data_IF_814589716127
#
_entry.id   IF_814589716127
#
_cell.length_a   1.000
_cell.length_b   1.000
_cell.length_c   1.000
_cell.angle_alpha   90.00
_cell.angle_beta   90.00
_cell.angle_gamma   90.00
#
_symmetry.space_group_name_H-M   'P 1'
#
loop_
_entity.id
_entity.type
_entity.pdbx_description
1 polymer ?
#
# COMPACT_ATOMS: atom_id res chain seq x y z
N UNK A 1 -2.67 -19.07 -8.63
CA UNK A 1 -2.36 -19.71 -7.79
C UNK A 1 -2.51 -18.71 -6.07
N UNK A 2 -3.32 -19.19 -5.25
CA UNK A 2 -2.87 -18.73 -3.75
C UNK A 2 -2.26 -19.16 -3.04
N UNK A 3 -1.51 -18.40 -1.96
CA UNK A 3 -0.65 -18.93 -1.21
C UNK A 3 -1.36 -18.72 0.33
N UNK A 4 -1.36 -19.35 1.08
CA UNK A 4 -1.17 -19.13 2.76
C UNK A 4 -0.58 -18.15 3.52
N UNK A 5 0.20 -17.55 2.82
CA UNK A 5 1.24 -16.33 3.32
C UNK A 5 2.22 -15.45 2.39
N UNK A 6 1.96 -14.46 2.68
CA UNK A 6 3.01 -13.64 1.70
C UNK A 6 4.17 -14.38 1.78
N UNK A 7 5.17 -14.79 2.28
CA UNK A 7 6.43 -15.30 2.56
C UNK A 7 6.33 -16.61 1.78
N UNK A 8 5.12 -17.39 1.30
CA UNK A 8 4.90 -19.04 0.98
C UNK A 8 5.07 -18.42 -0.55
N UNK A 9 4.54 -17.16 -1.35
CA UNK A 9 3.99 -17.07 -2.21
C UNK A 9 5.59 -16.11 -2.88
N UNK A 10 6.41 -15.71 -2.16
CA UNK A 10 7.40 -14.89 -2.13
C UNK A 10 8.21 -16.02 -2.72
N UNK A 11 8.34 -16.83 -1.35
CA UNK A 11 9.88 -18.31 -1.59
C UNK A 11 9.36 -19.07 -3.38
N UNK A 12 7.65 -19.30 -3.41
CA UNK A 12 7.55 -20.03 -4.68
C UNK A 12 8.15 -19.29 -5.86
N UNK A 13 7.78 -17.74 -6.29
CA UNK A 13 8.49 -16.91 -7.25
C UNK A 13 9.97 -17.05 -7.16
N UNK A 14 10.80 -16.52 -5.66
CA UNK A 14 12.13 -16.78 -5.60
C UNK A 14 12.72 -18.04 -6.27
N UNK A 15 12.11 -19.16 -6.10
CA UNK A 15 12.38 -20.56 -6.61
C UNK A 15 11.71 -21.12 -8.30
N UNK A 16 11.53 -19.68 -8.70
CA UNK A 16 10.74 -20.07 -10.26
C UNK A 16 9.99 -20.90 -10.99
N UNK A 17 9.08 -21.18 -9.35
CA UNK A 17 8.56 -21.81 -9.70
C UNK A 17 6.65 -20.96 -10.06
N UNK A 18 7.16 -19.84 -10.09
CA UNK A 18 5.97 -19.26 -10.51
C UNK A 18 6.31 -18.09 -11.56
N UNK A 19 5.65 -17.79 -12.42
CA UNK A 19 6.50 -16.85 -13.65
C UNK A 19 6.31 -15.37 -13.59
N UNK A 20 5.21 -14.87 -12.15
CA UNK A 20 4.93 -13.68 -12.03
C UNK A 20 4.36 -13.77 -10.47
N UNK A 21 4.20 -12.54 -9.69
CA UNK A 21 3.61 -12.50 -7.80
C UNK A 21 2.98 -11.39 -8.11
N UNK A 22 2.71 -11.10 -7.40
CA UNK A 22 1.43 -10.14 -7.18
C UNK A 22 1.10 -9.34 -5.62
N UNK A 23 1.36 -8.47 -5.37
CA UNK A 23 1.31 -8.06 -4.12
C UNK A 23 1.40 -6.49 -3.77
N UNK A 24 1.12 -6.10 -2.73
CA UNK A 24 1.52 -4.34 -2.63
C UNK A 24 2.78 -4.02 -2.94
N UNK A 25 2.44 -2.89 -3.48
CA UNK A 25 3.65 -2.29 -4.26
C UNK A 25 5.13 -1.87 -3.46
N UNK A 26 4.82 -1.65 -2.10
CA UNK A 26 6.06 -1.37 -0.90
C UNK A 26 6.68 -2.75 -0.99
N UNK A 27 5.76 -3.78 -0.95
CA UNK A 27 6.64 -5.38 -0.98
C UNK A 27 7.14 -5.40 -1.80
N UNK A 28 6.84 -5.21 -2.93
CA UNK A 28 7.04 -5.69 -4.09
C UNK A 28 8.82 -4.86 -4.77
N UNK A 29 8.89 -4.12 -4.56
CA UNK A 29 10.06 -2.98 -4.74
C UNK A 29 11.41 -3.68 -3.69
N UNK A 30 10.72 -4.31 -2.50
CA UNK A 30 11.75 -4.96 -1.79
C UNK A 30 12.15 -6.10 -2.45
N UNK A 31 11.12 -7.41 -2.75
CA UNK A 31 11.19 -8.63 -3.25
C UNK A 31 12.30 -8.15 -4.58
N UNK A 32 11.47 -7.00 -5.64
CA UNK A 32 12.53 -6.79 -6.88
C UNK A 32 13.77 -6.72 -6.53
N UNK A 33 14.12 -5.87 -5.76
CA UNK A 33 15.44 -4.84 -5.46
C UNK A 33 16.35 -6.51 -4.61
N UNK A 34 15.67 -7.55 -4.54
CA UNK A 34 16.47 -9.18 -3.65
C UNK A 34 16.73 -9.71 -5.11
N UNK A 35 16.04 -9.91 -5.90
CA UNK A 35 15.77 -10.74 -7.15
C UNK A 35 16.45 -10.29 -8.76
N UNK A 36 17.40 -10.08 -8.98
CA UNK A 36 17.90 -9.91 -10.41
C UNK A 36 17.32 -10.06 -11.61
N UNK A 37 16.58 -9.71 -12.14
CA UNK A 37 15.94 -10.08 -13.81
C UNK A 37 15.17 -9.50 -13.59
N UNK A 38 13.89 -9.60 -12.15
CA UNK A 38 12.28 -9.16 -11.85
C UNK A 38 12.37 -7.96 -12.35
N UNK A 39 11.31 -7.48 -12.71
CA UNK A 39 10.81 -5.98 -12.65
C UNK A 39 9.49 -6.02 -12.52
N UNK A 40 9.02 -4.76 -11.73
CA UNK A 40 7.40 -4.46 -11.68
C UNK A 40 6.80 -4.07 -13.27
N UNK A 41 5.53 -4.60 -13.36
CA UNK A 41 4.86 -3.95 -14.21
C UNK A 41 4.25 -3.07 -14.33
N UNK A 42 4.38 -1.77 -15.38
CA UNK A 42 3.01 -0.45 -15.17
C UNK A 42 1.97 -1.20 -14.43
N UNK A 43 1.72 0.64 -14.22
CA UNK A 43 -0.26 0.02 -13.74
C UNK A 43 -0.12 -0.70 -12.35
N UNK A 44 -1.48 -0.80 -12.01
CA UNK A 44 -2.15 -1.52 -10.94
C UNK A 44 -3.48 -1.89 -11.32
N UNK A 45 -3.85 -3.72 -10.96
CA UNK A 45 -5.08 -4.54 -11.02
C UNK A 45 -6.21 -3.53 -9.70
N UNK A 46 -5.25 -3.51 -9.10
CA UNK A 46 -6.36 -2.97 -7.72
C UNK A 46 -5.59 -2.03 -7.09
N UNK A 47 -5.98 -1.06 -5.65
CA UNK A 47 -5.62 -0.13 -4.85
C UNK A 47 -5.85 -0.82 -3.43
N UNK A 48 -5.16 -0.84 -2.30
CA UNK A 48 -5.61 -1.36 -0.93
C UNK A 48 -5.44 0.39 -0.43
N UNK A 49 -6.60 0.88 0.15
CA UNK A 49 -6.58 2.11 0.81
C UNK A 49 -6.73 1.95 2.36
N UNK A 50 -5.29 2.29 2.89
CA UNK A 50 -5.26 2.45 4.60
C UNK A 50 -6.27 3.29 5.01
N UNK A 51 -6.72 2.98 6.55
CA UNK A 51 -7.91 3.66 7.32
C UNK A 51 -7.17 4.17 8.77
N UNK A 52 -7.63 4.67 9.05
CA UNK A 52 -7.88 5.20 10.70
C UNK A 52 -8.94 4.59 11.08
N UNK A 53 -9.05 4.11 12.14
CA UNK A 53 -9.71 3.16 12.86
C UNK A 53 -10.40 3.79 13.97
N UNK A 54 -11.67 3.79 14.23
CA UNK A 54 -12.05 3.88 15.87
C UNK A 54 -13.30 3.58 16.24
N UNK A 55 -13.21 3.36 17.91
CA UNK A 55 -14.19 2.07 18.54
C UNK A 55 -15.51 2.78 17.37
N UNK A 56 -16.45 2.09 17.55
CA UNK A 56 -17.89 2.66 17.22
C UNK A 56 -18.65 3.41 17.71
N UNK A 57 -18.02 3.11 19.06
CA UNK A 57 -19.31 4.10 20.38
C UNK A 57 -18.69 5.22 20.39
N UNK A 58 -17.74 5.69 19.51
CA UNK A 58 -16.78 7.20 19.49
C UNK A 58 -17.99 7.34 18.49
N UNK A 59 -19.32 7.87 18.27
CA UNK A 59 -19.65 8.39 16.58
C UNK A 59 -18.93 9.94 16.90
N UNK A 60 -19.04 10.90 17.73
CA UNK A 60 -18.38 12.19 17.04
C UNK A 60 -16.93 12.35 17.11
N UNK A 61 -16.31 11.40 17.57
CA UNK A 61 -14.88 11.06 17.85
C UNK A 61 -14.87 10.67 15.95
N UNK A 62 -15.23 9.81 15.45
CA UNK A 62 -15.60 9.09 14.05
C UNK A 62 -15.53 10.24 12.94
N UNK A 63 -16.88 11.41 12.87
CA UNK A 63 -16.81 12.33 12.07
C UNK A 63 -15.78 13.72 12.34
N UNK A 64 -15.61 13.95 13.48
CA UNK A 64 -14.47 14.87 13.23
C UNK A 64 -12.76 13.88 13.26
N UNK A 65 -12.76 12.90 13.08
CA UNK A 65 -11.48 12.05 12.52
C UNK A 65 -11.79 12.22 11.02
N UNK A 66 -13.01 11.60 10.23
CA UNK A 66 -13.17 11.97 9.36
C UNK A 66 -12.88 12.89 8.40
N UNK A 67 -13.27 13.52 9.01
CA UNK A 67 -13.02 15.44 8.50
C UNK A 67 -11.45 15.82 8.40
N UNK A 68 -11.10 15.42 9.37
CA UNK A 68 -9.50 16.02 9.72
C UNK A 68 -9.13 15.22 8.64
N UNK A 69 -8.88 13.42 8.23
CA UNK A 69 -8.10 13.17 7.15
C UNK A 69 -8.59 13.25 5.67
N UNK A 70 -9.87 13.77 5.66
CA UNK A 70 -9.92 14.31 4.32
C UNK A 70 -9.07 16.32 4.02
N UNK A 71 -9.53 16.63 5.18
CA UNK A 71 -8.67 17.88 5.00
C UNK A 71 -7.29 17.37 5.11
N UNK A 72 -6.69 16.72 5.48
CA UNK A 72 -5.32 16.89 5.33
C UNK A 72 -4.76 16.05 4.07
N UNK A 73 -5.89 14.97 3.12
CA UNK A 73 -5.22 14.88 2.30
C UNK A 73 -5.44 16.07 1.28
N UNK A 74 -6.35 16.85 1.56
CA UNK A 74 -6.75 18.01 0.86
C UNK A 74 -5.71 18.97 0.80
N UNK A 75 -4.98 19.35 1.84
CA UNK A 75 -4.56 20.75 2.34
C UNK A 75 -2.58 20.26 1.65
N UNK A 76 -2.53 19.36 1.21
CA UNK A 76 -1.19 18.19 0.98
C UNK A 76 -0.42 17.76 2.41
N UNK A 77 -1.05 17.74 3.53
CA UNK A 77 -0.13 17.44 4.66
C UNK A 77 0.22 15.68 4.07
N UNK A 78 -0.72 15.15 3.70
CA UNK A 78 -0.37 13.35 3.56
C UNK A 78 0.46 13.14 2.65
N UNK A 79 0.79 14.22 1.43
CA UNK A 79 1.50 14.32 0.45
C UNK A 79 2.66 14.66 0.52
N UNK A 80 2.86 15.54 1.68
CA UNK A 80 3.94 15.97 2.05
C UNK A 80 4.72 14.55 3.18
N UNK A 81 4.08 14.14 3.92
CA UNK A 81 4.20 12.79 5.31
C UNK A 81 5.00 12.25 3.92
N UNK A 82 4.25 12.00 3.10
CA UNK A 82 4.48 10.53 1.96
C UNK A 82 6.09 10.83 1.18
N UNK A 83 6.53 12.06 1.08
CA UNK A 83 7.66 12.65 0.31
C UNK A 83 8.70 13.06 1.94
N UNK A 84 8.34 13.23 2.77
CA UNK A 84 8.89 13.42 4.25
C UNK A 84 9.67 11.75 4.55
N UNK A 85 9.10 10.87 4.21
CA UNK A 85 9.15 9.54 4.82
C UNK A 85 10.13 8.85 3.68
N UNK A 86 10.21 9.35 2.56
CA UNK A 86 10.73 8.59 1.73
C UNK A 86 9.97 7.24 1.04
N UNK A 87 8.78 7.69 1.08
CA UNK A 87 7.18 6.48 0.65
C UNK A 87 7.05 6.94 -1.07
N UNK A 88 7.22 8.02 -1.63
CA UNK A 88 7.18 8.23 -2.84
C UNK A 88 7.11 6.95 -3.98
N UNK A 89 6.64 6.70 -4.69
CA UNK A 89 6.18 5.98 -5.72
C UNK A 89 5.70 4.50 -4.91
N UNK A 90 5.91 4.45 -3.54
CA UNK A 90 5.34 2.96 -2.67
C UNK A 90 4.24 3.29 -2.23
N UNK A 91 3.46 4.99 -2.30
CA UNK A 91 2.33 5.07 -1.31
C UNK A 91 2.17 6.66 -2.26
N UNK A 92 0.48 6.37 -2.52
CA UNK A 92 0.03 8.06 -2.42
C UNK A 92 -1.08 7.96 -2.08
N UNK A 93 -1.50 9.40 -2.13
CA UNK A 93 -2.69 10.17 -1.60
C UNK A 93 -4.18 9.16 -2.05
N UNK A 94 -4.72 8.65 -1.04
CA UNK A 94 -5.84 8.18 -1.92
C UNK A 94 -7.25 9.16 -2.11
N UNK A 95 -8.05 9.04 -2.88
CA UNK A 95 -8.85 9.54 -3.22
C UNK A 95 -9.72 10.20 -2.23
N UNK A 96 -10.08 11.56 -2.52
CA UNK A 96 -11.51 11.86 -1.25
C UNK A 96 -12.83 10.88 -1.24
N UNK A 97 -13.12 10.54 -0.37
CA UNK A 97 -14.43 9.75 0.01
C UNK A 97 -15.91 10.72 -0.19
#
# INVERSE_FOLDING_TARGET
>A
MQFDSADAAINAFTAQKMDAYAGLRPGLIDVAAKLPGSRILDGQFTAVQQAVGTPKKNAAGFAFLRDFVEEAKKNGLVASLIERHGTVGRLSVAPSV
#
